data_IF_218735981855
#
_entry.id   IF_218735981855
#
_cell.length_a   1.000
_cell.length_b   1.000
_cell.length_c   1.000
_cell.angle_alpha   90.00
_cell.angle_beta   90.00
_cell.angle_gamma   90.00
#
_symmetry.space_group_name_H-M   'P 1'
#
loop_
_entity.id
_entity.type
_entity.pdbx_description
1 polymer ?
#
# COMPACT_ATOMS: atom_id res chain seq x y z
N UNK A 1 -47.83 -9.47 -115.58
CA UNK A 1 -47.80 -9.41 -114.05
C UNK A 1 -49.65 -9.85 -114.01
N UNK A 2 -49.56 -11.23 -112.79
CA UNK A 2 -50.81 -11.25 -112.90
C UNK A 2 -51.05 -10.99 -111.43
N UNK A 3 -52.33 -10.77 -111.66
CA UNK A 3 -53.35 -10.01 -110.59
C UNK A 3 -52.99 -10.15 -109.07
N UNK A 4 -52.70 -11.65 -108.88
CA UNK A 4 -52.73 -12.55 -107.77
C UNK A 4 -51.31 -11.52 -107.12
N UNK A 5 -50.27 -11.10 -108.02
CA UNK A 5 -49.19 -10.52 -107.25
C UNK A 5 -49.53 -9.26 -106.52
N UNK A 6 -50.20 -8.53 -107.27
CA UNK A 6 -50.48 -7.52 -106.50
C UNK A 6 -51.52 -7.70 -105.22
N UNK A 7 -52.15 -8.58 -105.05
CA UNK A 7 -53.41 -8.45 -103.93
C UNK A 7 -52.42 -8.94 -102.44
N UNK A 8 -51.55 -10.16 -103.05
CA UNK A 8 -50.40 -10.64 -101.93
C UNK A 8 -49.76 -9.14 -101.28
N UNK A 9 -49.23 -8.17 -102.40
CA UNK A 9 -48.31 -7.30 -101.76
C UNK A 9 -48.92 -6.33 -101.07
N UNK A 10 -50.59 -6.06 -101.31
CA UNK A 10 -51.26 -5.31 -100.67
C UNK A 10 -51.26 -5.74 -99.27
N UNK A 11 -51.63 -7.40 -98.95
CA UNK A 11 -51.89 -8.25 -97.74
C UNK A 11 -51.12 -7.35 -96.80
N UNK A 12 -49.49 -7.90 -97.77
CA UNK A 12 -47.97 -7.58 -96.74
C UNK A 12 -48.26 -6.31 -96.61
N UNK A 13 -48.82 -4.99 -97.14
CA UNK A 13 -48.00 -3.82 -97.20
C UNK A 13 -49.09 -3.42 -95.64
N UNK A 14 -50.35 -4.17 -95.67
CA UNK A 14 -51.11 -4.25 -94.34
C UNK A 14 -50.78 -4.04 -93.31
N UNK A 15 -50.44 -5.44 -93.29
CA UNK A 15 -49.30 -6.66 -92.29
C UNK A 15 -48.28 -5.61 -91.73
N UNK A 16 -47.73 -5.14 -92.34
CA UNK A 16 -46.23 -4.75 -92.19
C UNK A 16 -46.59 -3.56 -91.43
N UNK A 17 -47.77 -2.27 -91.77
CA UNK A 17 -48.33 -1.58 -91.05
C UNK A 17 -48.58 -1.44 -89.77
N UNK A 18 -49.28 -2.49 -90.00
CA UNK A 18 -50.46 -3.05 -88.70
C UNK A 18 -49.14 -3.72 -87.23
N UNK A 19 -48.44 -3.98 -87.97
CA UNK A 19 -47.08 -4.75 -86.90
C UNK A 19 -46.37 -3.58 -86.53
N UNK A 20 -46.27 -2.06 -86.82
CA UNK A 20 -45.56 -1.10 -86.32
C UNK A 20 -47.07 -0.49 -85.15
N UNK A 21 -47.95 -1.02 -85.15
CA UNK A 21 -49.69 -0.28 -84.52
C UNK A 21 -49.43 -1.19 -82.88
N UNK A 22 -49.09 -2.97 -83.58
CA UNK A 22 -49.03 -3.79 -82.52
C UNK A 22 -47.91 -3.29 -81.78
N UNK A 23 -46.69 -3.06 -82.26
CA UNK A 23 -45.20 -2.98 -81.83
C UNK A 23 -45.50 -2.09 -80.89
N UNK A 24 -45.98 -0.71 -81.23
CA UNK A 24 -45.70 0.75 -80.45
C UNK A 24 -46.96 0.79 -79.00
N UNK A 25 -47.83 -0.24 -79.11
CA UNK A 25 -48.93 -0.45 -78.39
C UNK A 25 -48.96 -1.12 -77.36
N UNK A 26 -47.56 -2.11 -77.37
CA UNK A 26 -47.72 -3.53 -76.22
C UNK A 26 -46.53 -3.53 -75.69
N UNK A 27 -45.93 -2.25 -75.87
CA UNK A 27 -44.38 -2.70 -75.11
C UNK A 27 -43.83 -1.64 -73.76
N UNK A 28 -44.54 -1.00 -73.55
CA UNK A 28 -44.23 -0.20 -72.54
C UNK A 28 -44.95 -0.36 -71.45
N UNK A 29 -45.85 -0.86 -70.91
CA UNK A 29 -47.02 -0.86 -70.10
C UNK A 29 -46.87 -2.41 -69.72
N UNK A 30 -46.36 -3.46 -70.58
CA UNK A 30 -45.86 -4.63 -69.88
C UNK A 30 -44.17 -4.55 -69.43
N UNK A 31 -43.54 -4.07 -69.99
CA UNK A 31 -42.37 -3.88 -69.61
C UNK A 31 -42.58 -3.14 -67.90
N UNK A 32 -42.92 -2.33 -67.90
CA UNK A 32 -43.16 -1.67 -66.27
C UNK A 32 -43.87 -2.56 -65.27
N UNK A 33 -44.58 -3.32 -65.55
CA UNK A 33 -45.43 -5.01 -64.99
C UNK A 33 -44.26 -5.73 -64.73
N UNK A 34 -43.36 -6.10 -65.62
CA UNK A 34 -42.40 -7.17 -65.38
C UNK A 34 -40.59 -6.59 -63.99
N UNK A 35 -40.91 -5.21 -64.54
CA UNK A 35 -40.05 -4.27 -63.66
C UNK A 35 -40.51 -4.13 -62.36
N UNK A 36 -42.16 -3.38 -61.73
CA UNK A 36 -42.58 -4.24 -60.86
C UNK A 36 -42.69 -5.17 -59.65
N UNK A 37 -42.69 -6.64 -60.85
CA UNK A 37 -43.10 -8.10 -60.07
C UNK A 37 -41.51 -8.33 -59.80
N UNK A 38 -40.97 -7.79 -60.97
CA UNK A 38 -38.94 -8.26 -60.34
C UNK A 38 -38.91 -7.52 -58.83
N UNK A 39 -38.98 -5.84 -58.53
CA UNK A 39 -38.22 -5.61 -57.21
C UNK A 39 -38.86 -6.25 -56.18
N UNK A 40 -40.81 -6.54 -56.41
CA UNK A 40 -41.28 -7.21 -55.41
C UNK A 40 -40.62 -8.61 -54.81
N UNK A 41 -39.81 -9.27 -56.12
CA UNK A 41 -39.20 -10.89 -55.56
C UNK A 41 -38.37 -10.58 -55.23
N UNK A 42 -37.39 -9.00 -55.79
CA UNK A 42 -36.21 -9.35 -54.46
C UNK A 42 -36.19 -8.73 -53.29
N UNK A 43 -37.21 -7.96 -53.21
CA UNK A 43 -37.18 -7.89 -51.63
C UNK A 43 -37.46 -8.60 -50.84
N UNK A 44 -38.36 -9.58 -51.60
CA UNK A 44 -38.70 -11.18 -50.68
C UNK A 44 -37.51 -11.76 -50.59
N UNK A 45 -36.67 -11.79 -51.30
CA UNK A 45 -35.20 -12.51 -50.96
C UNK A 45 -34.87 -11.86 -50.22
N UNK A 46 -34.52 -10.76 -50.30
CA UNK A 46 -33.87 -9.67 -49.59
C UNK A 46 -34.07 -9.73 -48.05
N UNK A 47 -35.35 -9.61 -48.21
CA UNK A 47 -36.07 -10.14 -46.33
C UNK A 47 -35.88 -11.47 -46.19
N UNK A 48 -36.06 -12.46 -46.49
CA UNK A 48 -35.43 -13.71 -46.57
C UNK A 48 -34.05 -14.33 -46.20
N UNK A 49 -33.50 -13.44 -46.54
CA UNK A 49 -31.44 -13.52 -46.77
C UNK A 49 -31.68 -12.62 -45.59
N UNK A 50 -32.55 -12.08 -45.34
CA UNK A 50 -31.70 -10.99 -43.96
C UNK A 50 -32.35 -11.93 -42.68
N UNK A 51 -33.86 -11.94 -42.86
CA UNK A 51 -34.05 -13.08 -41.60
C UNK A 51 -33.25 -13.77 -40.61
N UNK A 52 -32.38 -14.90 -42.52
CA UNK A 52 -31.58 -16.22 -42.17
C UNK A 52 -30.12 -15.71 -41.52
N UNK A 53 -30.13 -14.41 -41.88
CA UNK A 53 -28.59 -13.83 -41.20
C UNK A 53 -29.15 -13.15 -40.15
N UNK A 54 -29.85 -13.01 -39.85
CA UNK A 54 -30.32 -12.45 -38.15
C UNK A 54 -30.45 -13.92 -37.75
N UNK A 55 -31.10 -14.55 -37.87
CA UNK A 55 -31.19 -16.28 -36.68
C UNK A 55 -29.83 -16.58 -36.98
N UNK A 56 -29.01 -16.91 -37.70
CA UNK A 56 -27.82 -16.87 -37.63
C UNK A 56 -26.30 -16.24 -36.82
N UNK A 57 -26.71 -15.00 -36.67
CA UNK A 57 -26.09 -13.77 -35.52
C UNK A 57 -26.77 -14.02 -34.63
N UNK A 58 -27.91 -14.64 -34.16
CA UNK A 58 -28.72 -14.96 -32.71
C UNK A 58 -28.13 -16.14 -32.13
N UNK A 59 -27.76 -16.94 -33.18
CA UNK A 59 -27.24 -18.15 -32.81
C UNK A 59 -25.97 -17.87 -32.49
N UNK A 60 -25.10 -16.88 -33.05
CA UNK A 60 -23.75 -17.08 -33.06
C UNK A 60 -23.17 -16.62 -31.60
N UNK A 61 -24.18 -15.23 -31.74
CA UNK A 61 -24.29 -14.33 -29.84
C UNK A 61 -24.42 -15.41 -29.03
N UNK A 62 -25.55 -16.27 -29.23
CA UNK A 62 -26.25 -17.12 -27.76
C UNK A 62 -24.94 -18.09 -27.70
N UNK A 63 -23.98 -18.24 -28.37
CA UNK A 63 -23.25 -19.52 -28.47
C UNK A 63 -21.79 -19.18 -27.99
N UNK A 64 -21.58 -17.94 -28.20
CA UNK A 64 -20.30 -17.05 -27.62
C UNK A 64 -20.49 -17.05 -26.19
N UNK A 65 -22.22 -16.28 -25.78
CA UNK A 65 -22.17 -15.95 -25.03
C UNK A 65 -22.30 -16.52 -23.77
N UNK A 66 -22.78 -17.39 -24.15
CA UNK A 66 -22.05 -19.18 -23.23
C UNK A 66 -20.87 -19.51 -22.95
N UNK A 67 -20.36 -19.43 -24.23
CA UNK A 67 -19.11 -19.55 -23.75
C UNK A 67 -17.74 -18.89 -23.38
N UNK A 68 -18.38 -17.16 -23.21
CA UNK A 68 -17.77 -15.71 -22.86
C UNK A 68 -18.42 -16.54 -21.06
N UNK A 69 -19.74 -16.71 -20.40
CA UNK A 69 -19.95 -16.92 -19.32
C UNK A 69 -19.09 -17.69 -18.88
N UNK A 70 -19.09 -18.78 -19.34
CA UNK A 70 -18.44 -20.17 -18.83
C UNK A 70 -17.13 -20.01 -18.62
N UNK A 71 -16.24 -19.09 -19.38
CA UNK A 71 -14.75 -18.80 -19.00
C UNK A 71 -14.62 -17.66 -18.41
N UNK A 72 -16.18 -17.17 -18.05
CA UNK A 72 -15.69 -15.69 -17.13
C UNK A 72 -15.86 -16.55 -15.63
N UNK A 73 -16.99 -17.41 -15.62
CA UNK A 73 -16.95 -17.84 -14.00
C UNK A 73 -15.84 -18.60 -14.09
N UNK A 74 -15.19 -19.36 -14.58
CA UNK A 74 -14.01 -20.10 -14.70
C UNK A 74 -12.47 -19.77 -13.66
N UNK A 75 -12.73 -18.39 -14.95
CA UNK A 75 -11.74 -17.41 -14.46
C UNK A 75 -12.11 -16.56 -13.26
N UNK A 76 -12.92 -16.14 -12.90
CA UNK A 76 -13.76 -15.46 -11.85
C UNK A 76 -13.81 -16.16 -10.47
N UNK A 77 -13.67 -17.91 -10.52
CA UNK A 77 -13.70 -18.64 -9.24
C UNK A 77 -12.16 -18.78 -9.26
N UNK A 78 -11.15 -18.74 -10.17
CA UNK A 78 -9.95 -19.10 -10.01
C UNK A 78 -9.00 -17.85 -9.21
N UNK A 79 -9.61 -16.49 -9.74
CA UNK A 79 -9.01 -15.42 -9.34
C UNK A 79 -9.70 -14.90 -7.74
N UNK A 80 -10.80 -15.10 -7.57
CA UNK A 80 -11.59 -15.45 -6.69
C UNK A 80 -10.44 -16.27 -5.06
N UNK A 81 -10.36 -17.38 -5.45
CA UNK A 81 -9.89 -18.30 -5.15
C UNK A 81 -8.18 -17.84 -4.66
N UNK A 82 -7.68 -16.90 -5.47
CA UNK A 82 -6.35 -16.58 -4.97
C UNK A 82 -6.14 -15.19 -4.49
N UNK A 83 -7.47 -14.45 -4.44
CA UNK A 83 -7.55 -13.04 -4.25
C UNK A 83 -7.90 -13.73 -2.33
N UNK A 84 -8.74 -14.91 -1.83
CA UNK A 84 -9.07 -15.17 -0.70
C UNK A 84 -7.61 -15.49 0.05
N UNK A 85 -6.27 -16.47 -0.95
CA UNK A 85 -5.18 -16.83 -0.67
C UNK A 85 -4.79 -15.70 0.15
N UNK A 86 -4.63 -14.61 -1.18
CA UNK A 86 -3.65 -13.41 -0.30
C UNK A 86 -4.26 -12.59 0.56
N UNK A 87 -5.77 -12.87 0.82
CA UNK A 87 -6.44 -11.90 1.59
C UNK A 87 -6.24 -12.62 3.56
N UNK A 88 -5.80 -13.85 3.37
CA UNK A 88 -5.40 -15.15 4.30
C UNK A 88 -4.08 -14.78 4.60
N UNK A 89 -3.07 -14.28 3.92
CA UNK A 89 -1.67 -14.47 4.04
C UNK A 89 -1.12 -13.05 4.88
N UNK A 90 -2.28 -12.28 4.20
CA UNK A 90 -2.43 -10.73 4.34
C UNK A 90 -2.80 -11.05 6.08
N UNK A 91 -3.90 -11.44 6.28
CA UNK A 91 -4.88 -11.33 7.77
C UNK A 91 -3.80 -12.24 8.82
N UNK A 92 -2.73 -13.19 8.08
CA UNK A 92 -1.92 -14.28 9.27
C UNK A 92 -0.89 -13.33 9.83
N UNK A 93 -0.03 -12.48 8.85
CA UNK A 93 0.43 -11.80 8.48
C UNK A 93 0.39 -10.31 9.80
N UNK A 94 -1.25 -9.65 9.63
CA UNK A 94 -1.56 -8.68 10.41
C UNK A 94 -1.80 -9.25 11.44
N UNK A 95 -2.14 -10.29 12.38
CA UNK A 95 -2.33 -10.78 13.23
C UNK A 95 -1.16 -11.15 14.12
N UNK A 96 0.04 -11.91 13.18
CA UNK A 96 1.13 -11.67 13.86
C UNK A 96 1.60 -10.39 14.46
N UNK A 97 1.60 -9.36 13.07
CA UNK A 97 1.78 -8.14 13.71
C UNK A 97 1.27 -7.28 15.02
N UNK A 98 0.11 -8.07 15.18
CA UNK A 98 -0.97 -7.20 16.42
C UNK A 98 -0.42 -8.13 17.30
N UNK A 99 -0.07 -9.12 17.61
CA UNK A 99 -0.01 -10.45 18.17
C UNK A 99 1.73 -9.78 18.83
N UNK A 100 2.64 -9.44 18.41
CA UNK A 100 3.94 -9.09 18.43
C UNK A 100 3.93 -7.30 18.95
N UNK A 101 2.98 -6.49 18.79
CA UNK A 101 2.42 -5.40 19.24
C UNK A 101 2.31 -5.35 20.63
N UNK A 102 1.24 -6.57 20.22
CA UNK A 102 0.36 -6.52 22.10
C UNK A 102 1.72 -7.29 23.37
N UNK A 103 2.23 -8.32 22.70
CA UNK A 103 3.44 -8.27 23.51
C UNK A 103 4.60 -7.51 23.92
N UNK A 104 4.82 -6.28 22.83
CA UNK A 104 5.76 -5.34 23.43
C UNK A 104 4.61 -4.44 23.90
N UNK A 105 3.69 -3.68 23.69
CA UNK A 105 2.77 -3.27 25.20
C UNK A 105 2.09 -3.90 26.33
N UNK A 106 2.21 -5.07 26.52
CA UNK A 106 2.65 -5.62 27.76
C UNK A 106 3.92 -5.94 28.46
N UNK A 107 4.82 -5.74 27.63
CA UNK A 107 6.64 -5.51 28.49
C UNK A 107 6.79 -4.01 28.54
N UNK A 108 6.01 -3.00 28.05
CA UNK A 108 6.43 -1.49 28.35
C UNK A 108 5.42 -1.73 29.55
N UNK A 109 4.47 -2.41 29.78
CA UNK A 109 3.25 -1.83 31.27
C UNK A 109 4.12 -2.53 32.19
N UNK A 110 5.02 -3.58 31.98
CA UNK A 110 5.30 -4.97 33.08
C UNK A 110 6.91 -3.79 33.26
N UNK A 111 7.85 -2.73 32.62
CA UNK A 111 8.89 -2.17 32.72
C UNK A 111 8.15 -1.11 33.00
N UNK A 112 7.10 -0.67 33.24
CA UNK A 112 6.71 0.89 33.70
C UNK A 112 6.37 0.26 35.20
N UNK A 113 5.81 -0.41 35.26
CA UNK A 113 5.35 -1.22 36.67
C UNK A 113 6.46 -1.45 37.50
N UNK A 114 8.05 -2.01 36.81
CA UNK A 114 8.69 -2.24 37.70
C UNK A 114 9.85 -1.08 37.91
N UNK A 115 9.96 0.01 36.84
CA UNK A 115 10.33 1.23 37.47
C UNK A 115 9.39 2.22 38.42
N UNK A 116 8.16 2.00 38.75
CA UNK A 116 7.48 2.33 39.50
C UNK A 116 7.43 2.29 41.11
N UNK A 117 7.96 0.42 41.20
CA UNK A 117 8.11 -0.40 42.20
C UNK A 117 9.61 -0.01 42.76
N UNK A 118 10.56 0.19 41.90
CA UNK A 118 11.85 0.79 42.00
C UNK A 118 11.70 2.34 42.26
N UNK A 119 11.16 3.45 42.14
CA UNK A 119 11.56 4.33 42.45
C UNK A 119 10.53 4.24 43.75
N UNK A 120 9.61 3.98 43.88
CA UNK A 120 9.10 3.51 45.43
C UNK A 120 9.98 3.36 46.61
N UNK A 121 10.48 2.02 46.39
CA UNK A 121 11.64 1.87 47.20
C UNK A 121 12.70 2.71 47.38
N UNK A 122 13.31 3.17 46.39
CA UNK A 122 14.06 4.15 46.47
C UNK A 122 13.96 5.74 46.83
N UNK A 123 12.44 5.86 47.10
CA UNK A 123 12.01 6.96 48.05
C UNK A 123 11.61 6.48 49.27
N UNK A 124 11.61 5.05 49.83
CA UNK A 124 11.57 4.88 50.75
C UNK A 124 13.12 4.60 51.40
N UNK A 125 13.68 4.35 50.66
CA UNK A 125 15.32 4.75 51.07
C UNK A 125 15.89 5.38 51.61
N UNK A 126 15.45 7.31 50.36
CA UNK A 126 15.90 8.60 50.88
C UNK A 126 15.00 8.53 52.28
N UNK A 127 13.88 8.41 52.30
CA UNK A 127 13.35 8.73 53.57
C UNK A 127 14.27 8.03 54.58
N UNK A 128 14.26 7.01 54.63
CA UNK A 128 15.26 6.48 55.80
C UNK A 128 16.67 7.25 56.21
N UNK A 129 17.41 7.58 54.73
CA UNK A 129 18.64 7.95 54.66
C UNK A 129 18.26 9.78 55.43
N UNK A 130 17.70 10.00 55.16
CA UNK A 130 17.19 11.65 55.57
C UNK A 130 16.77 11.44 57.02
N UNK A 131 16.27 10.43 57.64
CA UNK A 131 15.96 10.25 59.32
C UNK A 131 16.79 9.84 59.84
N UNK A 132 17.97 9.27 58.96
CA UNK A 132 19.54 8.90 59.70
C UNK A 132 20.22 10.14 59.61
N UNK A 133 19.98 10.46 58.77
CA UNK A 133 21.40 12.00 58.86
C UNK A 133 20.55 12.84 59.57
N UNK A 134 19.37 13.32 60.27
CA UNK A 134 18.56 13.93 61.39
C UNK A 134 19.33 13.30 62.44
N UNK A 135 19.01 12.71 62.59
CA UNK A 135 19.35 11.67 64.11
C UNK A 135 21.02 11.96 63.89
N UNK A 136 22.27 11.56 63.05
CA UNK A 136 23.18 11.47 63.42
C UNK A 136 23.44 13.12 63.38
N UNK A 137 22.84 14.10 62.50
CA UNK A 137 23.00 15.89 62.67
C UNK A 137 22.89 16.16 64.26
N UNK A 138 21.83 15.60 64.92
CA UNK A 138 21.47 15.76 66.37
C UNK A 138 22.64 14.99 66.98
N UNK A 139 22.47 14.08 67.00
CA UNK A 139 23.40 13.93 68.04
C UNK A 139 25.46 14.69 67.97
N UNK A 140 25.66 14.69 66.60
CA UNK A 140 26.66 15.51 66.52
C UNK A 140 26.61 16.79 67.45
N UNK A 141 25.41 17.51 66.83
CA UNK A 141 24.97 18.77 67.48
C UNK A 141 24.89 18.61 69.10
N UNK A 142 24.55 17.74 70.15
CA UNK A 142 24.83 16.98 71.32
C UNK A 142 25.96 16.77 71.60
N UNK A 143 26.77 16.08 71.10
CA UNK A 143 28.37 16.17 71.33
C UNK A 143 29.13 17.31 70.86
N UNK A 144 28.88 18.25 70.01
CA UNK A 144 29.52 19.56 70.20
C UNK A 144 29.09 20.50 71.43
N UNK A 145 28.05 20.45 71.39
CA UNK A 145 27.49 21.64 72.58
C UNK A 145 27.76 20.84 73.98
N UNK A 146 28.07 19.58 74.28
CA UNK A 146 28.60 18.65 75.24
C UNK A 146 30.26 19.23 75.59
N UNK A 147 31.11 19.14 74.23
CA UNK A 147 32.53 19.96 74.32
C UNK A 147 32.63 21.25 74.31
N UNK A 148 31.70 22.12 73.81
CA UNK A 148 31.89 23.62 74.19
C UNK A 148 31.25 23.73 75.98
N UNK A 149 30.96 22.89 76.65
CA UNK A 149 30.39 23.25 77.99
C UNK A 149 31.56 22.79 78.91
N UNK A 150 32.27 21.85 78.04
CA UNK A 150 33.73 21.37 79.10
C UNK A 150 35.05 22.65 78.65
N UNK A 151 35.14 23.43 77.52
CA UNK A 151 36.32 24.86 77.69
C UNK A 151 35.73 26.24 77.73
N UNK A 152 35.96 26.65 79.45
CA UNK A 152 35.89 27.61 79.29
C UNK A 152 37.29 28.60 78.77
N UNK A 153 36.89 29.77 77.69
CA UNK A 153 36.78 30.59 77.60
C UNK A 153 38.89 30.80 76.66
N UNK A 154 39.25 31.94 75.93
CA UNK A 154 39.44 31.50 74.48
C UNK A 154 41.06 31.79 73.91
N UNK A 155 41.14 31.62 72.77
CA UNK A 155 42.24 32.32 72.14
C UNK A 155 42.09 32.30 70.98
N UNK A 156 42.45 33.20 70.17
CA UNK A 156 42.37 33.89 69.03
C UNK A 156 43.01 33.81 68.19
N UNK A 157 43.26 34.16 66.70
CA UNK A 157 43.50 34.30 65.40
C UNK A 157 44.32 32.83 65.17
N UNK A 158 44.39 32.31 63.70
CA UNK A 158 44.01 33.00 62.44
C UNK A 158 45.09 32.07 61.45
N UNK A 159 44.31 31.37 60.80
CA UNK A 159 44.93 30.89 59.68
C UNK A 159 43.22 30.85 58.32
N UNK A 160 43.54 31.72 57.73
CA UNK A 160 43.17 31.76 56.04
C UNK A 160 42.95 30.36 55.49
N UNK A 161 41.64 30.52 55.01
CA UNK A 161 41.11 30.11 53.78
C UNK A 161 41.73 28.75 52.83
N UNK A 162 40.69 28.06 52.44
CA UNK A 162 41.07 27.10 51.78
C UNK A 162 39.62 26.27 51.71
N UNK A 163 38.69 26.87 49.84
CA UNK A 163 38.14 26.34 49.04
C UNK A 163 38.23 25.45 48.76
N UNK A 164 37.59 24.21 48.97
CA UNK A 164 37.76 23.06 48.12
C UNK A 164 36.27 21.92 47.84
N UNK A 165 36.27 21.79 46.72
CA UNK A 165 34.77 21.49 46.38
C UNK A 165 34.98 19.75 46.37
N UNK A 166 33.55 19.07 46.59
CA UNK A 166 33.44 17.81 46.91
C UNK A 166 34.02 17.07 45.66
N UNK A 167 35.30 15.90 46.34
CA UNK A 167 35.88 14.53 45.40
C UNK A 167 34.68 13.92 45.06
N UNK A 168 34.88 13.35 44.55
CA UNK A 168 33.92 12.52 43.41
C UNK A 168 33.90 10.94 44.45
N UNK A 169 32.64 10.55 44.31
CA UNK A 169 32.39 9.28 45.10
C UNK A 169 33.00 8.66 44.11
N UNK A 170 34.01 8.18 44.13
CA UNK A 170 34.43 6.14 43.61
C UNK A 170 34.32 5.28 43.70
N UNK A 171 33.72 4.83 42.50
CA UNK A 171 32.82 3.68 42.29
C UNK A 171 34.01 2.43 42.26
N UNK A 172 33.35 1.69 43.26
CA UNK A 172 34.36 0.21 43.51
C UNK A 172 34.67 -0.16 42.28
N UNK A 173 35.75 -0.46 41.97
CA UNK A 173 36.73 -1.26 40.78
C UNK A 173 36.06 -2.55 39.95
N UNK A 174 35.27 -3.00 41.32
CA UNK A 174 34.70 -4.33 41.30
C UNK A 174 33.37 -4.02 40.56
N UNK A 175 32.69 -2.94 40.79
CA UNK A 175 31.03 -2.91 40.59
C UNK A 175 30.99 -2.39 39.30
N UNK A 176 32.27 -1.79 38.59
CA UNK A 176 32.63 -1.05 37.13
C UNK A 176 32.96 -2.38 36.18
N UNK A 177 33.68 -3.08 36.81
CA UNK A 177 33.70 -4.08 35.96
C UNK A 177 32.26 -4.90 35.33
N UNK A 178 31.66 -5.11 36.50
CA UNK A 178 30.80 -6.15 36.73
C UNK A 178 29.55 -5.51 35.82
N UNK A 179 29.13 -4.20 35.66
CA UNK A 179 28.75 -2.95 34.78
C UNK A 179 29.23 -3.33 33.58
N UNK A 180 30.02 -3.45 33.00
CA UNK A 180 30.92 -3.36 32.05
C UNK A 180 30.55 -5.28 31.08
N UNK A 181 31.03 -5.86 31.85
CA UNK A 181 30.72 -7.44 31.74
C UNK A 181 29.36 -7.77 31.49
N UNK A 182 28.57 -7.14 31.75
CA UNK A 182 26.94 -7.05 31.75
C UNK A 182 26.73 -6.73 30.09
N UNK A 183 26.81 -5.08 30.59
CA UNK A 183 26.75 -4.35 28.99
C UNK A 183 27.30 -4.83 27.91
N UNK A 184 28.72 -5.69 27.83
CA UNK A 184 29.19 -6.31 26.52
C UNK A 184 28.68 -7.57 26.80
N UNK A 185 27.85 -8.49 27.11
CA UNK A 185 26.89 -9.53 27.10
C UNK A 185 25.42 -9.49 26.31
N UNK A 186 24.89 -7.87 27.30
CA UNK A 186 24.07 -7.38 26.05
C UNK A 186 24.11 -6.77 25.23
N UNK A 187 24.97 -5.96 24.90
CA UNK A 187 25.47 -5.65 23.48
C UNK A 187 25.55 -7.10 22.35
N UNK A 188 26.66 -7.90 22.99
CA UNK A 188 26.44 -9.23 21.93
C UNK A 188 25.08 -9.71 21.77
N UNK A 189 24.15 -10.19 22.92
CA UNK A 189 22.35 -10.38 22.50
C UNK A 189 21.85 -9.59 21.88
N UNK A 190 22.05 -7.95 21.74
CA UNK A 190 21.23 -7.33 21.16
C UNK A 190 21.81 -7.20 19.60
N UNK A 191 23.41 -7.19 19.45
CA UNK A 191 23.45 -7.68 17.94
C UNK A 191 23.28 -8.74 17.54
N UNK A 192 23.36 -9.65 18.06
CA UNK A 192 23.24 -11.19 17.33
C UNK A 192 21.53 -10.62 16.92
N UNK A 193 20.55 -10.86 17.81
CA UNK A 193 19.39 -10.24 17.53
C UNK A 193 18.91 -9.47 16.62
N UNK A 194 19.90 -8.34 16.05
CA UNK A 194 20.14 -7.57 15.01
C UNK A 194 20.86 -8.42 13.81
N UNK A 195 21.77 -8.88 14.14
CA UNK A 195 22.05 -9.75 12.93
C UNK A 195 20.84 -11.09 12.11
N UNK A 196 20.15 -11.63 12.86
CA UNK A 196 19.50 -12.34 12.31
C UNK A 196 18.13 -11.42 12.42
N UNK A 197 18.12 -10.33 12.26
CA UNK A 197 16.79 -9.53 11.67
C UNK A 197 17.83 -8.91 10.21
N UNK A 198 18.85 -9.20 10.08
CA UNK A 198 19.65 -8.53 9.03
C UNK A 198 19.56 -9.58 7.67
N UNK A 199 19.69 -10.58 8.22
CA UNK A 199 20.03 -12.09 7.33
C UNK A 199 18.88 -11.90 6.06
N UNK A 200 17.52 -11.16 5.98
CA UNK A 200 17.05 -10.63 4.85
C UNK A 200 17.42 -9.02 4.83
N UNK A 201 18.29 -8.76 5.32
CA UNK A 201 18.00 -6.95 5.15
C UNK A 201 19.43 -6.19 3.76
N UNK A 202 19.99 -6.91 2.88
CA UNK A 202 20.80 -6.92 2.09
C UNK A 202 20.23 -5.72 0.51
N UNK A 203 19.31 -5.25 1.09
CA UNK A 203 18.98 -3.82 0.45
C UNK A 203 18.53 -2.55 0.75
N UNK A 204 19.22 -2.06 2.07
CA UNK A 204 18.83 -0.76 2.62
C UNK A 204 19.26 0.23 2.55
N UNK A 205 20.68 0.41 1.96
CA UNK A 205 21.41 1.57 1.60
C UNK A 205 21.17 1.71 0.45
N UNK A 206 20.62 1.04 -0.90
CA UNK A 206 19.73 1.69 -2.30
C UNK A 206 18.19 2.14 -2.09
N UNK A 207 17.56 1.29 -1.31
CA UNK A 207 16.34 1.92 -0.72
C UNK A 207 16.31 3.51 -0.16
N UNK A 208 17.30 4.06 0.13
CA UNK A 208 17.57 5.04 0.83
C UNK A 208 17.55 6.36 -0.18
N UNK A 209 18.52 5.82 -1.13
CA UNK A 209 19.04 6.40 -2.39
C UNK A 209 18.16 6.66 -3.74
N UNK A 210 17.13 5.14 -3.43
CA UNK A 210 15.99 5.43 -4.47
C UNK A 210 15.00 6.50 -3.52
N UNK A 211 14.56 6.61 -2.38
CA UNK A 211 13.86 7.54 -1.72
C UNK A 211 14.35 9.03 -2.11
N UNK A 212 15.15 9.40 -2.10
CA UNK A 212 15.90 10.31 -2.28
C UNK A 212 15.92 10.81 -3.82
N UNK A 213 16.42 10.01 -4.78
CA UNK A 213 15.82 10.07 -6.42
C UNK A 213 14.49 10.16 -6.41
N UNK A 214 13.14 9.97 -5.83
CA UNK A 214 12.15 10.25 -6.13
C UNK A 214 11.75 10.99 -5.87
N UNK A 215 11.75 11.43 -4.66
CA UNK A 215 11.57 12.95 -4.00
C UNK A 215 12.32 14.17 -5.12
N UNK A 216 13.36 14.60 -5.17
CA UNK A 216 14.19 15.01 -6.51
C UNK A 216 13.67 14.75 -7.64
N UNK A 217 12.91 13.68 -7.99
CA UNK A 217 12.10 14.05 -9.68
C UNK A 217 10.32 14.28 -9.50
N UNK A 218 10.28 14.77 -7.96
CA UNK A 218 9.00 15.74 -7.92
C UNK A 218 7.57 14.52 -7.06
N UNK A 219 8.10 13.21 -6.99
CA UNK A 219 7.21 12.53 -6.40
C UNK A 219 6.85 13.12 -5.08
N UNK A 220 5.31 12.38 -4.41
CA UNK A 220 5.00 12.90 -2.95
C UNK A 220 5.22 11.67 -2.30
N UNK A 221 5.52 12.10 -1.02
CA UNK A 221 6.17 11.20 0.22
C UNK A 221 5.14 10.08 -0.46
N UNK A 222 3.85 10.47 -0.38
CA UNK A 222 2.76 9.37 -0.15
C UNK A 222 2.48 8.18 -1.34
N UNK A 223 3.21 8.79 -3.11
CA UNK A 223 3.57 7.86 -3.73
C UNK A 223 4.93 7.32 -3.69
N UNK A 224 5.71 7.72 -2.92
CA UNK A 224 7.43 6.76 -2.93
C UNK A 224 6.92 6.08 -1.51
N UNK A 225 5.76 6.08 -0.63
CA UNK A 225 5.63 4.78 0.25
C UNK A 225 5.14 3.82 -0.30
N UNK A 226 3.99 3.99 -1.11
CA UNK A 226 3.45 3.38 -2.24
C UNK A 226 4.01 2.04 -3.32
N UNK A 227 5.10 3.05 -3.78
CA UNK A 227 6.05 2.59 -4.61
C UNK A 227 7.06 1.41 -4.07
N UNK A 228 7.61 1.97 -3.28
CA UNK A 228 8.95 1.24 -2.41
C UNK A 228 8.01 0.57 -1.34
N UNK A 229 6.73 0.34 -1.14
CA UNK A 229 6.19 -0.36 -0.07
C UNK A 229 6.54 0.24 1.18
N UNK A 230 7.06 1.20 1.43
CA UNK A 230 7.60 1.64 2.81
C UNK A 230 6.56 2.32 3.62
N UNK A 231 6.95 2.52 4.79
CA UNK A 231 6.49 3.05 5.66
C UNK A 231 6.08 4.89 5.60
N UNK A 232 4.96 5.89 5.34
CA UNK A 232 4.69 7.00 5.52
C UNK A 232 6.06 7.84 5.96
N UNK A 233 6.06 7.13 7.79
CA UNK A 233 7.06 7.62 8.77
C UNK A 233 8.35 7.55 8.46
N UNK A 234 8.93 6.44 7.40
CA UNK A 234 10.14 6.22 7.16
C UNK A 234 11.02 7.12 6.24
N UNK A 235 9.86 6.92 5.36
CA UNK A 235 10.21 8.21 4.07
C UNK A 235 10.58 9.55 4.75
N UNK A 236 9.61 9.82 5.62
CA UNK A 236 10.10 11.10 6.33
C UNK A 236 11.04 11.07 7.01
N UNK A 237 11.51 10.40 7.90
CA UNK A 237 12.95 10.21 8.30
C UNK A 237 14.13 9.93 7.55
N UNK A 238 13.75 9.50 6.51
CA UNK A 238 14.97 9.30 5.64
C UNK A 238 15.26 10.73 4.99
N UNK A 239 13.87 11.35 4.42
CA UNK A 239 14.00 12.78 3.84
C UNK A 239 14.68 13.87 4.82
N UNK A 240 13.99 13.51 6.13
CA UNK A 240 14.48 14.83 7.14
C UNK A 240 16.10 14.58 7.29
N UNK A 241 16.58 13.31 7.16
CA UNK A 241 18.09 12.90 7.78
C UNK A 241 19.25 13.44 6.44
N UNK A 242 18.47 13.02 5.58
CA UNK A 242 19.54 12.81 4.43
C UNK A 242 19.13 13.89 2.95
N UNK A 243 18.38 14.82 3.21
CA UNK A 243 17.87 15.97 2.23
C UNK A 243 17.43 17.64 3.16
N UNK A 244 19.08 18.09 3.10
CA UNK A 244 18.88 19.17 3.95
C UNK A 244 17.89 20.58 3.53
N UNK A 245 17.11 20.56 2.14
CA UNK A 245 16.20 21.53 1.78
C UNK A 245 14.68 20.65 2.14
N UNK A 246 14.67 19.53 2.94
CA UNK A 246 13.38 18.84 3.20
C UNK A 246 12.46 19.85 4.31
N UNK A 247 13.43 20.23 4.90
CA UNK A 247 12.76 21.28 5.81
C UNK A 247 12.12 23.04 5.42
N UNK A 248 12.47 23.33 4.88
CA UNK A 248 12.17 24.65 4.53
C UNK A 248 11.26 25.35 3.89
#
# INVERSE_FOLDING_TARGET
MTGLEISLLIIGAIFFIGSFFVTEKLSSSDVEHIQKLSEKEVHVIVEKAMGRAADEIDRRIENNLDHAVMDLETKSDKETNEKILAINEYSDTVLDSMNKSHEEVMFLYNMLNEKQEKITRLTEELQHSESSLRALKEDVAAMVSSYEALKGEPISEDFSNGTTEPEDSVIPEDVREAVRENMESLKQVFMQKMEDTQSEAGAGEDDNEQILKMYKEGYSEIEIAKKLGKGLGEIKLVLGLFDEDYTA
#
